data_IF_816510069808
#
_entry.id   IF_816510069808
#
_cell.length_a   1.000
_cell.length_b   1.000
_cell.length_c   1.000
_cell.angle_alpha   90.00
_cell.angle_beta   90.00
_cell.angle_gamma   90.00
#
_symmetry.space_group_name_H-M   'P 1'
#
loop_
_entity.id
_entity.type
_entity.pdbx_description
1 polymer ?
#
# COMPACT_ATOMS: atom_id res chain seq x y z
N UNK A 1 -31.45 9.25 14.74
CA UNK A 1 -29.79 9.20 14.62
C UNK A 1 -29.65 7.42 14.93
N UNK A 2 -28.96 6.82 13.11
CA UNK A 2 -29.05 5.67 13.31
C UNK A 2 -27.37 5.38 13.62
N UNK A 3 -27.25 4.53 14.99
CA UNK A 3 -26.27 3.85 15.64
C UNK A 3 -24.90 2.93 14.42
N UNK A 4 -23.88 3.56 14.06
CA UNK A 4 -22.94 2.99 13.33
C UNK A 4 -23.09 1.70 13.81
N UNK A 5 -22.98 0.85 12.61
CA UNK A 5 -22.50 -0.73 13.47
C UNK A 5 -21.52 -1.10 12.63
N UNK A 6 -20.60 -1.13 14.08
CA UNK A 6 -19.09 -1.64 13.87
C UNK A 6 -18.92 -2.90 13.81
N UNK A 7 -18.65 -3.63 11.72
CA UNK A 7 -18.45 -4.97 11.96
C UNK A 7 -16.62 -4.82 11.80
N UNK A 8 -16.32 -6.37 11.98
CA UNK A 8 -15.05 -7.11 11.82
C UNK A 8 -14.69 -7.15 10.33
N UNK A 9 -16.25 -8.17 10.38
CA UNK A 9 -16.27 -8.98 9.26
C UNK A 9 -16.35 -8.00 7.94
N UNK A 10 -15.02 -7.89 6.67
CA UNK A 10 -14.94 -7.86 5.72
C UNK A 10 -15.12 -8.76 4.53
N UNK A 11 -16.25 -8.28 3.18
CA UNK A 11 -16.22 -8.99 2.21
C UNK A 11 -15.52 -8.28 1.04
N UNK A 12 -14.54 -8.87 0.55
CA UNK A 12 -14.04 -7.95 -1.09
C UNK A 12 -15.34 -8.13 -2.26
N UNK A 13 -15.01 -7.07 -3.00
CA UNK A 13 -15.74 -7.47 -3.78
C UNK A 13 -14.84 -6.93 -5.42
N UNK A 14 -15.20 -7.56 -6.37
CA UNK A 14 -13.66 -7.91 -7.40
C UNK A 14 -13.99 -6.83 -8.42
N UNK A 15 -13.94 -6.51 -9.24
CA UNK A 15 -13.56 -6.54 -10.39
C UNK A 15 -14.00 -7.62 -11.46
N UNK A 16 -14.67 -7.44 -12.79
CA UNK A 16 -14.80 -8.15 -13.63
C UNK A 16 -13.95 -7.53 -14.83
N UNK A 17 -13.63 -8.47 -15.58
CA UNK A 17 -12.65 -7.86 -16.78
C UNK A 17 -11.71 -8.76 -17.48
N UNK A 18 -11.47 -9.82 -16.84
CA UNK A 18 -10.60 -11.00 -17.27
C UNK A 18 -10.77 -11.19 -19.26
N UNK A 19 -12.11 -11.15 -19.38
CA UNK A 19 -11.83 -11.33 -20.84
C UNK A 19 -11.25 -10.15 -22.29
N UNK A 20 -10.62 -8.79 -21.73
CA UNK A 20 -10.39 -8.02 -22.39
C UNK A 20 -9.44 -8.39 -23.32
N UNK A 21 -9.27 -8.02 -24.87
CA UNK A 21 -7.87 -8.51 -25.05
C UNK A 21 -6.42 -7.94 -24.60
N UNK A 22 -5.22 -8.03 -24.69
CA UNK A 22 -4.13 -7.64 -24.49
C UNK A 22 -3.72 -6.08 -25.26
N UNK A 23 -3.95 -5.28 -24.36
CA UNK A 23 -3.55 -3.87 -25.30
C UNK A 23 -1.89 -3.99 -25.95
N UNK A 24 -1.82 -3.26 -27.67
CA UNK A 24 -0.81 -2.97 -28.12
C UNK A 24 -0.28 -1.72 -27.80
N UNK A 25 0.83 -1.72 -28.10
CA UNK A 25 1.88 -0.36 -27.82
C UNK A 25 1.04 0.57 -28.66
N UNK A 26 0.76 0.64 -29.81
CA UNK A 26 0.06 1.68 -30.94
C UNK A 26 -1.26 1.51 -30.04
N UNK A 27 -1.87 1.05 -29.78
CA UNK A 27 -3.14 1.76 -28.77
C UNK A 27 -2.84 2.64 -27.81
N UNK A 28 -1.78 2.36 -26.42
CA UNK A 28 -1.50 2.87 -25.89
C UNK A 28 -1.47 4.30 -26.07
N UNK A 29 -0.37 4.34 -27.14
CA UNK A 29 0.18 5.34 -27.70
C UNK A 29 -0.74 6.61 -28.19
N UNK A 30 -1.73 5.94 -28.57
CA UNK A 30 -2.71 6.78 -29.20
C UNK A 30 -3.88 7.41 -27.94
N UNK A 31 -3.69 7.13 -26.82
CA UNK A 31 -4.38 7.38 -26.26
C UNK A 31 -4.04 8.44 -24.97
N UNK A 32 -2.53 8.56 -24.79
CA UNK A 32 -1.87 9.89 -24.35
C UNK A 32 -2.15 10.79 -24.83
N UNK A 33 -2.78 12.03 -24.27
CA UNK A 33 -2.99 13.22 -24.58
C UNK A 33 -2.50 14.20 -23.48
N UNK A 34 -1.90 15.21 -24.05
CA UNK A 34 -1.15 16.43 -23.78
C UNK A 34 -2.05 17.29 -23.33
N UNK A 35 -2.19 18.19 -22.15
CA UNK A 35 -2.96 19.16 -21.97
C UNK A 35 -2.29 19.87 -20.79
N UNK A 36 -2.95 21.42 -20.81
CA UNK A 36 -2.80 22.03 -19.64
C UNK A 36 -2.60 21.52 -18.08
N UNK A 37 -1.85 21.79 -17.14
CA UNK A 37 -2.02 21.05 -15.93
C UNK A 37 -3.32 21.55 -15.30
N UNK A 38 -3.90 20.42 -14.87
CA UNK A 38 -4.96 20.61 -14.28
C UNK A 38 -5.01 20.58 -12.79
N UNK A 39 -5.14 21.42 -11.76
CA UNK A 39 -5.36 21.29 -10.19
C UNK A 39 -6.47 21.83 -10.13
N UNK A 40 -7.59 21.19 -10.02
CA UNK A 40 -8.89 21.39 -10.03
C UNK A 40 -9.55 20.10 -10.40
N UNK A 41 -9.99 19.91 -8.93
CA UNK A 41 -10.37 18.46 -8.38
C UNK A 41 -12.00 18.34 -8.41
N UNK A 42 -12.42 19.62 -8.25
CA UNK A 42 -13.96 19.63 -8.16
C UNK A 42 -14.52 19.18 -9.45
N UNK A 43 -13.82 19.71 -10.29
CA UNK A 43 -14.09 18.54 -11.91
C UNK A 43 -14.26 17.38 -12.30
N UNK A 44 -13.61 17.09 -11.10
CA UNK A 44 -13.24 15.49 -11.76
C UNK A 44 -14.13 14.16 -11.11
N UNK A 45 -15.51 14.58 -12.28
CA UNK A 45 -16.66 13.83 -11.96
C UNK A 45 -17.01 12.40 -12.61
N UNK A 46 -16.30 12.20 -13.76
CA UNK A 46 -16.53 11.51 -15.02
C UNK A 46 -16.54 10.07 -14.08
N UNK A 47 -15.89 9.84 -12.45
CA UNK A 47 -16.61 8.62 -12.20
C UNK A 47 -16.99 8.92 -10.72
N UNK A 48 -17.20 10.49 -10.71
CA UNK A 48 -18.07 9.99 -9.32
C UNK A 48 -18.88 11.08 -9.35
N UNK A 49 -20.20 10.87 -8.80
CA UNK A 49 -21.41 12.10 -8.31
C UNK A 49 -21.10 13.35 -7.89
N UNK A 50 -21.41 14.55 -8.70
CA UNK A 50 -20.80 15.93 -8.08
C UNK A 50 -21.18 15.99 -7.10
N UNK A 51 -22.71 15.86 -6.75
CA UNK A 51 -22.58 16.17 -5.69
C UNK A 51 -22.01 15.22 -4.27
N UNK A 52 -21.70 14.31 -4.62
CA UNK A 52 -20.95 13.31 -3.26
C UNK A 52 -19.72 14.31 -3.55
N UNK A 53 -18.79 14.18 -4.74
CA UNK A 53 -17.69 14.93 -4.50
C UNK A 53 -17.72 16.36 -4.03
N UNK A 54 -18.76 17.52 -4.36
CA UNK A 54 -18.36 18.78 -3.37
C UNK A 54 -19.09 18.34 -1.77
N UNK A 55 -19.71 17.37 -1.36
CA UNK A 55 -19.85 17.28 -0.22
C UNK A 55 -18.48 16.64 0.53
N UNK A 56 -17.68 15.90 0.02
CA UNK A 56 -16.82 15.92 0.17
C UNK A 56 -15.62 16.78 0.41
N UNK A 57 -15.27 17.57 -0.66
CA UNK A 57 -14.69 18.64 -0.53
C UNK A 57 -14.99 19.68 0.66
N UNK A 58 -15.92 20.26 0.69
CA UNK A 58 -16.57 21.06 1.21
C UNK A 58 -16.40 20.36 3.03
N UNK A 59 -16.76 19.20 3.47
CA UNK A 59 -16.39 18.44 4.72
C UNK A 59 -15.11 18.53 4.93
N UNK A 60 -14.30 18.00 3.99
CA UNK A 60 -12.70 17.81 4.37
C UNK A 60 -11.90 19.50 4.53
N UNK A 61 -12.66 20.60 3.72
CA UNK A 61 -12.34 21.84 3.82
C UNK A 61 -12.87 22.83 5.45
N UNK A 62 -14.03 21.86 6.47
CA UNK A 62 -14.38 22.47 7.45
C UNK A 62 -12.98 22.25 8.77
N UNK A 63 -12.10 21.03 8.10
CA UNK A 63 -11.16 20.91 9.00
C UNK A 63 -10.03 21.74 8.64
N UNK A 64 -9.91 22.96 7.51
CA UNK A 64 -8.33 23.61 7.33
C UNK A 64 -8.23 24.83 8.53
N UNK A 65 -9.54 25.17 9.28
CA UNK A 65 -9.29 26.00 10.41
C UNK A 65 -8.75 25.24 11.52
N UNK A 66 -8.90 24.28 11.73
CA UNK A 66 -8.71 23.26 12.82
C UNK A 66 -7.13 23.18 13.66
N UNK A 67 -6.54 23.32 14.99
CA UNK A 67 -5.52 22.66 14.94
C UNK A 67 -5.23 21.30 14.84
N UNK A 68 -4.22 21.44 14.29
CA UNK A 68 -3.64 19.89 13.82
C UNK A 68 -4.00 18.36 15.69
N UNK A 69 -3.50 19.10 16.33
CA UNK A 69 -3.57 17.85 17.61
C UNK A 69 -4.98 17.70 17.81
N UNK A 70 -5.80 18.88 17.58
CA UNK A 70 -7.60 19.06 18.56
C UNK A 70 -7.85 18.18 17.18
N UNK A 71 -8.03 18.04 15.99
CA UNK A 71 -8.40 17.20 14.71
C UNK A 71 -7.73 15.83 14.79
N UNK A 72 -6.40 15.35 15.32
CA UNK A 72 -5.76 14.63 15.85
C UNK A 72 -6.56 13.64 16.72
N UNK A 73 -6.84 14.53 17.99
CA UNK A 73 -7.72 14.27 19.07
C UNK A 73 -9.16 13.88 18.93
N UNK A 74 -9.80 14.45 18.14
CA UNK A 74 -11.08 14.21 17.25
C UNK A 74 -11.01 12.54 16.50
N UNK A 75 -10.29 12.52 15.53
CA UNK A 75 -10.38 11.18 15.02
C UNK A 75 -9.50 10.04 16.03
N UNK A 76 -8.45 9.79 16.97
CA UNK A 76 -8.83 8.81 17.21
C UNK A 76 -9.76 8.61 18.35
N UNK A 77 -10.75 9.43 18.71
CA UNK A 77 -11.81 9.15 19.99
C UNK A 77 -13.10 8.69 18.64
N UNK A 78 -13.18 9.10 17.47
CA UNK A 78 -14.46 8.74 16.62
C UNK A 78 -13.85 7.62 16.07
N UNK A 79 -12.65 7.28 15.83
CA UNK A 79 -12.81 5.63 15.13
C UNK A 79 -12.41 4.66 15.70
N UNK A 80 -13.34 4.03 15.44
CA UNK A 80 -13.64 2.41 16.27
C UNK A 80 -12.61 1.47 16.21
N UNK A 81 -11.98 1.75 14.82
CA UNK A 81 -10.54 0.81 15.09
C UNK A 81 -9.56 1.29 15.23
N UNK A 82 -9.51 2.80 16.21
CA UNK A 82 -8.31 3.14 16.24
C UNK A 82 -7.24 2.05 17.69
N UNK A 83 -7.75 1.31 18.13
CA UNK A 83 -7.49 0.32 19.31
C UNK A 83 -6.76 -0.42 19.08
N UNK A 84 -6.62 -0.86 17.67
CA UNK A 84 -5.96 -1.78 17.20
C UNK A 84 -4.41 -1.69 16.91
N UNK A 85 -4.14 -0.05 16.79
CA UNK A 85 -2.82 0.76 16.74
C UNK A 85 -1.82 -0.20 16.10
N UNK A 86 -0.88 -0.22 16.60
CA UNK A 86 0.58 -0.97 15.75
C UNK A 86 0.42 -2.75 15.78
N UNK A 87 -0.36 -3.47 16.89
CA UNK A 87 0.31 -4.76 17.34
C UNK A 87 1.40 -4.62 17.90
N UNK A 88 2.37 -5.50 17.49
CA UNK A 88 3.58 -5.78 17.98
C UNK A 88 4.19 -5.64 16.78
N UNK A 89 3.97 -4.25 15.81
CA UNK A 89 4.73 -4.14 14.32
C UNK A 89 5.29 -3.27 14.81
N UNK A 90 6.21 -2.18 13.87
CA UNK A 90 6.62 -1.26 14.10
C UNK A 90 5.53 0.89 14.16
N UNK A 91 4.96 -0.27 13.14
CA UNK A 91 3.85 1.26 12.56
C UNK A 91 2.24 0.32 12.34
N UNK A 92 1.30 0.94 12.11
CA UNK A 92 0.00 0.58 12.00
C UNK A 92 -0.06 0.39 10.65
N UNK A 93 0.73 0.93 9.56
CA UNK A 93 1.23 0.18 8.27
C UNK A 93 1.29 -1.06 7.93
N UNK A 94 2.14 -2.28 8.93
CA UNK A 94 2.16 -3.96 9.50
C UNK A 94 0.81 -4.12 9.65
N UNK A 95 -0.31 -3.45 10.26
CA UNK A 95 -1.32 -3.94 10.95
C UNK A 95 -2.40 -4.02 9.49
N UNK A 96 -2.10 -3.18 8.15
CA UNK A 96 -2.93 -2.62 7.21
C UNK A 96 -2.57 -4.17 6.39
N UNK A 97 -1.36 -4.55 6.27
CA UNK A 97 -0.86 -5.81 5.67
C UNK A 97 -1.42 -7.22 6.37
N UNK A 98 -0.93 -7.16 7.76
CA UNK A 98 -2.01 -8.31 8.31
C UNK A 98 -3.44 -8.08 8.25
N UNK A 99 -4.27 -7.15 7.96
CA UNK A 99 -5.80 -6.89 7.84
C UNK A 99 -5.86 -7.66 6.26
N UNK A 100 -5.27 -6.85 5.36
CA UNK A 100 -5.57 -7.28 3.89
C UNK A 100 -5.03 -8.86 3.72
N UNK A 101 -3.90 -9.55 4.00
CA UNK A 101 -3.51 -10.59 3.87
C UNK A 101 -4.72 -11.87 4.51
N UNK A 102 -5.16 -11.08 5.67
CA UNK A 102 -6.57 -12.42 6.19
C UNK A 102 -7.76 -11.93 5.74
N UNK A 103 -7.89 -11.10 4.77
CA UNK A 103 -9.79 -10.52 3.52
C UNK A 103 -9.01 -11.32 2.67
N UNK A 104 -7.62 -11.62 2.16
CA UNK A 104 -7.14 -11.98 1.17
C UNK A 104 -6.99 -13.75 1.18
N UNK A 105 -7.55 -14.01 1.56
CA UNK A 105 -7.40 -15.78 1.84
C UNK A 105 -5.93 -16.03 2.23
N UNK A 106 -4.87 -15.25 2.36
CA UNK A 106 -3.45 -14.74 3.04
C UNK A 106 -3.03 -15.35 1.40
N UNK A 107 -2.96 -14.76 0.63
CA UNK A 107 -2.66 -14.22 -0.65
C UNK A 107 -1.31 -14.15 -1.15
N UNK A 108 -0.64 -12.89 -0.16
CA UNK A 108 0.20 -12.79 0.13
C UNK A 108 1.32 -13.04 0.56
N UNK A 109 0.91 -13.90 1.59
CA UNK A 109 2.13 -14.86 2.50
C UNK A 109 2.35 -16.14 2.69
N UNK A 110 1.25 -16.57 1.56
CA UNK A 110 0.73 -18.20 1.24
C UNK A 110 -0.13 -18.03 -0.38
N UNK A 111 1.03 -17.62 -1.23
CA UNK A 111 0.04 -17.42 -2.70
C UNK A 111 -0.25 -18.54 -3.21
N UNK A 112 -1.00 -18.65 -3.89
CA UNK A 112 -1.40 -20.34 -4.66
C UNK A 112 -1.29 -19.94 -5.87
N UNK A 113 -1.60 -20.94 -6.93
CA UNK A 113 -1.89 -21.24 -8.40
C UNK A 113 -3.73 -21.41 -8.80
N UNK A 114 -3.51 -21.01 -9.74
CA UNK A 114 -4.67 -20.94 -10.39
C UNK A 114 -5.48 -21.89 -10.10
N UNK A 115 -4.86 -23.60 -9.37
CA UNK A 115 -5.00 -24.72 -9.26
C UNK A 115 -5.32 -25.02 -7.76
N UNK A 116 -5.23 -23.99 -7.12
CA UNK A 116 -5.22 -23.67 -5.71
C UNK A 116 -4.21 -24.23 -4.95
N UNK A 117 -3.14 -24.62 -5.64
CA UNK A 117 -1.84 -25.38 -5.63
C UNK A 117 -0.94 -24.13 -4.83
N UNK A 118 -0.24 -24.29 -3.47
CA UNK A 118 0.93 -24.06 -2.77
C UNK A 118 1.70 -23.18 -4.57
N UNK A 119 1.88 -22.11 -4.44
CA UNK A 119 3.28 -21.34 -5.51
C UNK A 119 4.93 -21.29 -5.01
N UNK A 120 4.81 -21.29 -3.67
CA UNK A 120 5.90 -21.50 -3.02
C UNK A 120 5.89 -22.73 -1.96
N UNK A 121 6.83 -23.50 -2.43
CA UNK A 121 7.13 -25.29 -2.17
C UNK A 121 7.76 -24.75 -0.33
N UNK A 122 7.40 -26.52 -0.33
CA UNK A 122 8.03 -26.61 1.81
C UNK A 122 9.74 -25.68 1.65
N UNK A 123 10.26 -26.07 0.54
CA UNK A 123 12.02 -25.87 0.83
C UNK A 123 12.23 -24.87 0.19
N UNK A 124 11.26 -23.74 -0.56
CA UNK A 124 11.78 -22.54 -1.50
C UNK A 124 11.58 -21.28 -0.54
N UNK A 125 11.99 -20.29 -1.05
CA UNK A 125 11.74 -18.57 -0.17
C UNK A 125 10.65 -17.83 -0.84
N UNK A 126 9.75 -17.46 -0.37
CA UNK A 126 8.60 -16.51 -1.02
C UNK A 126 9.62 -14.90 -1.19
N UNK A 127 9.04 -14.78 -2.21
CA UNK A 127 10.36 -13.30 -2.57
C UNK A 127 8.65 -12.10 -2.76
N UNK A 128 9.55 -10.89 -2.29
CA UNK A 128 8.54 -9.78 -2.51
C UNK A 128 8.99 -8.62 -2.36
N UNK A 129 8.62 -7.31 -2.87
CA UNK A 129 9.34 -6.12 -2.75
C UNK A 129 7.98 -5.52 -2.40
N UNK A 130 9.07 -4.75 -1.97
CA UNK A 130 8.09 -3.44 -0.97
C UNK A 130 8.96 -1.93 -1.17
N UNK A 131 7.83 -1.07 -2.40
CA UNK A 131 8.49 0.12 -2.81
C UNK A 131 7.32 1.99 -1.98
N UNK A 132 8.38 2.42 -2.41
CA UNK A 132 7.58 3.74 -1.52
C UNK A 132 7.02 3.13 -0.07
N UNK A 133 8.46 2.68 0.38
CA UNK A 133 7.88 1.40 2.20
C UNK A 133 8.21 1.87 3.29
N UNK A 134 9.55 2.96 3.19
CA UNK A 134 9.66 3.38 4.09
C UNK A 134 8.52 3.82 5.29
N UNK A 135 9.07 3.95 6.96
CA UNK A 135 9.86 2.91 7.33
C UNK A 135 9.81 1.30 7.17
N UNK A 136 9.26 0.49 6.73
CA UNK A 136 9.11 -0.82 6.21
C UNK A 136 8.33 -1.75 6.68
N UNK A 137 7.08 -1.25 7.55
CA UNK A 137 6.00 -1.75 8.17
C UNK A 137 5.19 -2.99 7.36
N UNK A 138 4.99 -2.89 5.98
CA UNK A 138 4.24 -3.81 5.35
C UNK A 138 5.50 -5.49 5.37
N UNK A 139 6.77 -5.05 4.63
CA UNK A 139 7.83 -5.93 5.16
C UNK A 139 7.65 -6.44 6.29
N UNK A 140 7.86 -5.83 7.52
CA UNK A 140 7.90 -6.55 9.12
C UNK A 140 6.56 -7.59 9.02
N UNK A 141 5.31 -7.58 8.70
CA UNK A 141 4.39 -8.70 8.64
C UNK A 141 4.74 -9.30 7.59
N UNK A 142 5.38 -9.04 6.30
CA UNK A 142 5.99 -10.06 5.71
C UNK A 142 6.51 -11.05 6.38
N UNK A 143 7.94 -10.69 6.76
CA UNK A 143 9.18 -11.68 7.40
C UNK A 143 8.79 -11.82 8.96
N UNK A 144 7.74 -11.17 9.46
CA UNK A 144 7.23 -12.07 10.64
C UNK A 144 6.21 -13.01 10.68
N UNK A 145 5.21 -13.30 9.34
CA UNK A 145 4.87 -14.42 8.98
C UNK A 145 5.41 -15.39 8.90
N UNK A 146 6.64 -15.02 7.66
CA UNK A 146 6.94 -16.03 6.99
C UNK A 146 8.30 -16.48 7.69
N UNK A 147 9.02 -15.97 8.66
CA UNK A 147 10.39 -16.44 9.30
C UNK A 147 11.37 -15.95 8.33
N UNK A 148 12.05 -16.70 8.72
CA UNK A 148 13.44 -16.79 7.21
C UNK A 148 12.98 -17.40 6.20
N UNK A 149 11.60 -18.11 5.46
CA UNK A 149 11.42 -18.62 4.44
C UNK A 149 10.69 -17.36 3.51
N UNK A 150 11.19 -16.20 3.61
CA UNK A 150 10.58 -15.10 2.69
C UNK A 150 12.32 -14.32 2.57
N UNK A 151 12.58 -13.27 1.54
CA UNK A 151 13.53 -12.58 0.87
C UNK A 151 12.45 -11.20 0.21
N UNK A 152 12.80 -10.00 1.12
CA UNK A 152 12.08 -9.30 0.70
C UNK A 152 13.34 -7.56 -0.30
N UNK A 153 12.67 -7.27 -1.02
CA UNK A 153 13.44 -6.20 -1.38
C UNK A 153 12.84 -4.91 -1.12
N UNK A 154 13.39 -4.20 -1.12
CA UNK A 154 12.81 -2.62 -0.42
C UNK A 154 13.45 -1.33 -1.34
N UNK A 155 12.20 -1.03 -1.88
CA UNK A 155 12.69 0.55 -2.49
C UNK A 155 11.87 1.89 -1.63
N UNK A 156 12.71 2.82 -1.51
CA UNK A 156 12.27 4.00 -0.63
C UNK A 156 12.91 5.25 -0.69
N UNK A 157 12.83 6.28 -0.84
CA UNK A 157 13.26 7.97 -0.75
C UNK A 157 14.38 7.71 0.71
N UNK A 158 15.11 7.81 0.51
CA UNK A 158 16.07 8.44 1.22
C UNK A 158 15.44 9.79 2.46
N UNK A 159 16.17 9.12 3.71
CA UNK A 159 16.28 10.50 4.44
C UNK A 159 15.14 10.22 5.67
N UNK A 160 14.58 10.91 6.17
CA UNK A 160 13.84 11.01 7.42
C UNK A 160 12.40 9.38 7.46
N UNK A 161 11.86 9.85 6.47
CA UNK A 161 11.04 8.48 6.53
C UNK A 161 11.84 7.20 5.42
N UNK A 162 13.26 7.03 5.53
CA UNK A 162 14.06 5.91 5.06
C UNK A 162 13.49 4.56 5.89
N UNK A 163 13.97 3.21 5.37
CA UNK A 163 13.72 1.81 6.11
C UNK A 163 14.49 2.40 7.44
N UNK A 164 13.68 1.36 8.87
CA UNK A 164 14.14 1.74 9.93
C UNK A 164 14.26 0.05 10.19
N UNK A 165 15.34 -0.66 9.44
CA UNK A 165 15.75 -2.04 9.85
C UNK A 165 16.08 -2.51 11.60
N UNK A 166 16.61 -1.62 11.91
CA UNK A 166 17.14 -1.87 13.21
C UNK A 166 15.55 -1.56 14.51
N UNK A 167 14.61 -1.67 13.54
CA UNK A 167 13.37 -0.79 14.14
C UNK A 167 12.27 -2.04 13.98
N UNK A 168 12.54 -2.97 13.50
CA UNK A 168 11.95 -4.42 13.06
C UNK A 168 11.90 -5.27 14.28
N UNK A 169 10.60 -5.50 14.91
CA UNK A 169 10.48 -5.81 16.16
C UNK A 169 10.49 -7.25 15.88
N UNK A 170 9.79 -7.88 14.79
CA UNK A 170 9.13 -8.95 15.27
C UNK A 170 9.33 -10.03 13.42
N UNK A 171 10.62 -9.53 12.79
CA UNK A 171 11.05 -10.51 11.18
C UNK A 171 12.36 -10.57 11.22
N UNK A 172 13.15 -11.35 10.60
CA UNK A 172 14.55 -11.33 10.31
C UNK A 172 14.68 -10.16 9.39
N UNK A 173 15.40 -8.67 9.67
CA UNK A 173 16.03 -8.07 8.54
C UNK A 173 17.00 -8.30 8.16
N UNK A 174 17.84 -9.24 8.21
CA UNK A 174 18.69 -9.89 7.45
C UNK A 174 18.19 -10.71 6.13
N UNK A 175 16.87 -10.70 6.21
CA UNK A 175 16.11 -11.48 5.13
C UNK A 175 15.38 -10.21 3.66
N UNK A 176 15.67 -9.04 3.96
CA UNK A 176 15.67 -8.13 3.79
C UNK A 176 16.28 -7.05 2.98
N UNK A 177 16.71 -6.76 1.79
CA UNK A 177 17.58 -5.40 1.59
C UNK A 177 17.22 -4.45 0.61
N UNK A 178 17.28 -2.89 1.28
CA UNK A 178 17.03 -2.04 0.71
C UNK A 178 17.99 -1.74 -0.73
N UNK A 179 17.20 -1.42 -1.70
CA UNK A 179 18.30 -0.83 -3.27
C UNK A 179 17.60 0.54 -2.96
N UNK A 180 18.68 1.75 -3.65
CA UNK A 180 18.26 3.19 -3.52
C UNK A 180 18.73 3.39 -5.12
N UNK A 181 18.20 2.11 -6.09
CA UNK A 181 18.35 2.68 -7.49
C UNK A 181 20.16 3.15 -7.71
N UNK A 182 20.26 3.32 -9.54
CA UNK A 182 21.51 4.01 -9.48
C UNK A 182 22.27 4.99 -9.32
N UNK A 183 20.91 5.81 -9.09
CA UNK A 183 21.00 7.46 -8.31
C UNK A 183 21.07 7.40 -6.68
N UNK A 184 20.61 5.79 -5.75
CA UNK A 184 21.43 5.99 -4.42
C UNK A 184 20.57 6.92 -3.51
N UNK A 185 19.45 7.91 -4.62
CA UNK A 185 18.57 8.25 -3.88
C UNK A 185 16.72 7.50 -3.60
N UNK A 186 16.58 6.48 -3.94
CA UNK A 186 15.86 5.94 -4.05
C UNK A 186 14.22 6.64 -4.28
N UNK A 187 14.61 7.21 -5.69
CA UNK A 187 13.27 8.06 -6.27
C UNK A 187 12.95 7.47 -7.31
N UNK A 188 11.53 6.80 -7.17
CA UNK A 188 10.72 6.16 -7.78
C UNK A 188 10.34 6.76 -9.63
N UNK A 189 10.27 7.60 -8.92
CA UNK A 189 10.02 8.72 -10.75
C UNK A 189 11.04 8.68 -11.48
N UNK A 190 12.12 8.73 -11.08
CA UNK A 190 13.44 8.57 -11.87
C UNK A 190 13.64 6.98 -12.61
N UNK A 191 13.48 7.29 -13.99
CA UNK A 191 13.56 6.39 -14.82
C UNK A 191 14.99 5.27 -15.11
N UNK A 192 16.14 5.92 -14.62
CA UNK A 192 17.18 5.31 -14.65
C UNK A 192 17.61 4.40 -12.79
N UNK A 193 16.40 4.92 -11.63
CA UNK A 193 16.52 3.94 -10.64
C UNK A 193 15.27 2.67 -10.90
N UNK A 194 14.37 3.45 -11.45
CA UNK A 194 13.58 2.16 -12.15
C UNK A 194 14.30 0.94 -12.85
N UNK A 195 15.05 1.63 -13.76
CA UNK A 195 15.44 0.47 -14.51
C UNK A 195 16.60 -0.41 -13.87
N UNK A 196 17.05 0.12 -12.92
CA UNK A 196 18.45 -0.61 -12.20
C UNK A 196 17.40 -1.46 -10.99
N UNK A 197 16.25 -1.31 -10.49
CA UNK A 197 15.91 -1.96 -9.72
C UNK A 197 15.07 -3.28 -9.93
N UNK A 198 14.82 -3.29 -11.55
CA UNK A 198 14.40 -4.42 -12.50
C UNK A 198 15.39 -5.05 -12.55
N UNK A 199 16.56 -4.56 -12.46
CA UNK A 199 18.12 -5.64 -12.85
C UNK A 199 18.48 -5.37 -11.12
N UNK A 200 18.07 -5.68 -10.15
CA UNK A 200 18.76 -6.15 -8.85
C UNK A 200 18.41 -7.51 -8.33
#
# INVERSE_FOLDING_TARGET
STMEVVSVEEVPSWLEGGHLPALHMSTLQSWKQNGPRNLNIEECTDFCDPNVLANIISKKSIFDSLDGEEMRRARTRSNPFETIGKGIFLNRAAMKMANMDRVFDFMFTSPKTQTEEPMVKKDELLYFADVCAGPGGFSEYILWRNKWRAKGFGFTLKGENDFKLSDFFSGPCESFEPYYGSKGDGDVFNPANIESLMHF
#
